data_IF_232976017472
#
_entry.id   IF_232976017472
#
_cell.length_a   1.000
_cell.length_b   1.000
_cell.length_c   1.000
_cell.angle_alpha   90.00
_cell.angle_beta   90.00
_cell.angle_gamma   90.00
#
_symmetry.space_group_name_H-M   'P 1'
#
loop_
_entity.id
_entity.type
_entity.pdbx_description
1 polymer ?
#
# COMPACT_ATOMS: atom_id res chain seq x y z
N UNK A 1 2.44 -99.98 12.00
CA UNK A 1 1.18 -99.18 11.96
C UNK A 1 1.73 -97.39 12.10
N UNK A 2 1.66 -96.35 11.64
CA UNK A 2 2.12 -95.38 11.52
C UNK A 2 2.51 -94.69 12.59
N UNK A 3 3.87 -93.68 12.14
CA UNK A 3 4.58 -93.09 13.27
C UNK A 3 3.64 -91.45 12.58
N UNK A 4 3.44 -90.93 12.71
CA UNK A 4 2.83 -89.51 12.27
C UNK A 4 3.88 -88.54 13.30
N UNK A 5 4.57 -87.53 12.58
CA UNK A 5 5.58 -86.44 13.58
C UNK A 5 4.04 -85.16 13.36
N UNK A 6 3.94 -84.60 14.42
CA UNK A 6 2.71 -83.10 14.52
C UNK A 6 3.75 -82.11 13.87
N UNK A 7 3.21 -81.26 12.83
CA UNK A 7 3.82 -80.11 12.26
C UNK A 7 3.98 -79.02 13.23
N UNK A 8 5.53 -78.99 13.25
CA UNK A 8 6.23 -77.55 13.86
C UNK A 8 5.83 -76.67 12.96
N UNK A 9 4.60 -75.45 13.76
CA UNK A 9 4.48 -74.67 13.09
C UNK A 9 5.24 -73.40 13.68
N UNK A 10 6.31 -73.82 12.33
CA UNK A 10 7.19 -72.28 11.53
C UNK A 10 6.29 -71.22 11.97
N UNK A 11 6.46 -70.30 12.80
CA UNK A 11 6.01 -68.70 12.89
C UNK A 11 6.94 -67.99 11.80
N UNK A 12 6.24 -67.85 11.28
CA UNK A 12 7.04 -67.00 9.81
C UNK A 12 6.93 -65.63 10.53
N UNK A 13 7.56 -64.80 11.74
CA UNK A 13 7.62 -63.25 11.74
C UNK A 13 7.20 -62.76 10.61
N UNK A 14 6.03 -62.01 10.24
CA UNK A 14 6.08 -61.09 8.99
C UNK A 14 7.00 -60.43 9.45
N UNK A 15 7.96 -59.54 8.16
CA UNK A 15 8.67 -58.48 8.23
C UNK A 15 8.10 -57.02 7.91
N UNK A 16 8.01 -56.49 9.49
CA UNK A 16 7.21 -55.51 10.08
C UNK A 16 6.83 -54.07 8.79
N UNK A 17 6.20 -53.39 7.63
CA UNK A 17 6.11 -52.40 7.49
C UNK A 17 7.35 -51.77 7.73
N UNK A 18 8.34 -51.22 6.86
CA UNK A 18 8.77 -50.12 7.13
C UNK A 18 7.85 -48.50 7.87
N UNK A 19 8.32 -48.37 9.56
CA UNK A 19 7.99 -46.89 9.69
C UNK A 19 8.33 -45.70 9.14
N UNK A 20 8.91 -46.04 8.05
CA UNK A 20 9.76 -44.58 7.43
C UNK A 20 8.81 -43.79 6.41
N UNK A 21 8.01 -44.00 6.18
CA UNK A 21 6.73 -43.47 5.53
C UNK A 21 6.15 -42.58 6.18
N UNK A 22 5.86 -42.58 7.41
CA UNK A 22 5.21 -41.75 8.90
C UNK A 22 6.06 -40.97 9.27
N UNK A 23 7.56 -41.08 9.20
CA UNK A 23 8.30 -40.12 9.83
C UNK A 23 8.86 -39.05 8.52
N UNK A 24 8.47 -39.62 7.10
CA UNK A 24 9.24 -38.89 6.23
C UNK A 24 7.73 -37.95 5.83
N UNK A 25 6.31 -38.30 6.03
CA UNK A 25 5.35 -37.53 5.75
C UNK A 25 5.09 -36.52 6.98
N UNK A 26 5.54 -36.73 8.32
CA UNK A 26 5.91 -35.43 9.52
C UNK A 26 6.68 -34.50 8.96
N UNK A 27 7.66 -35.26 8.60
CA UNK A 27 9.24 -34.52 8.34
C UNK A 27 8.39 -32.78 7.22
N UNK A 28 7.92 -33.51 5.89
CA UNK A 28 7.11 -33.34 4.81
C UNK A 28 6.61 -31.47 5.47
N UNK A 29 5.46 -32.18 6.25
CA UNK A 29 4.37 -31.49 7.10
C UNK A 29 5.08 -30.22 7.58
N UNK A 30 5.95 -30.70 8.25
CA UNK A 30 6.76 -29.18 9.11
C UNK A 30 7.51 -28.41 8.68
N UNK A 31 8.04 -28.95 7.17
CA UNK A 31 8.74 -28.06 6.28
C UNK A 31 7.56 -27.07 5.33
N UNK A 32 6.83 -27.69 5.10
CA UNK A 32 5.54 -27.23 3.86
C UNK A 32 4.70 -26.43 4.91
N UNK A 33 4.87 -26.51 6.62
CA UNK A 33 3.98 -25.46 7.29
C UNK A 33 5.06 -24.45 7.72
N UNK A 34 6.54 -24.86 7.92
CA UNK A 34 7.44 -23.70 7.81
C UNK A 34 7.48 -22.59 6.96
N UNK A 35 7.11 -22.86 5.43
CA UNK A 35 7.30 -22.71 4.40
C UNK A 35 6.56 -21.59 4.29
N UNK A 36 4.90 -22.12 4.38
CA UNK A 36 3.64 -21.32 4.40
C UNK A 36 3.50 -20.38 5.42
N UNK A 37 4.22 -20.23 6.62
CA UNK A 37 4.53 -19.81 8.29
C UNK A 37 5.31 -18.57 7.59
N UNK A 38 6.13 -18.93 7.10
CA UNK A 38 6.95 -17.52 6.72
C UNK A 38 6.65 -16.80 5.50
N UNK A 39 6.15 -17.32 4.20
CA UNK A 39 5.33 -16.31 3.38
C UNK A 39 4.10 -15.76 4.33
N UNK A 40 3.52 -16.20 4.41
CA UNK A 40 2.62 -15.54 6.01
C UNK A 40 2.97 -14.36 6.55
N UNK A 41 4.08 -14.61 7.10
CA UNK A 41 4.83 -13.56 7.94
C UNK A 41 5.25 -12.37 6.73
N UNK A 42 5.64 -12.87 5.75
CA UNK A 42 6.66 -11.83 4.99
C UNK A 42 4.89 -10.89 4.49
N UNK A 43 4.26 -11.52 4.02
CA UNK A 43 3.13 -10.76 3.41
C UNK A 43 2.44 -10.36 4.90
N UNK A 44 2.23 -10.52 5.79
CA UNK A 44 1.73 -9.72 6.91
C UNK A 44 2.37 -8.50 7.21
N UNK A 45 4.02 -8.62 7.73
CA UNK A 45 4.97 -7.78 6.72
C UNK A 45 4.93 -6.48 5.76
N UNK A 46 4.54 -7.33 5.18
CA UNK A 46 4.89 -6.19 3.66
C UNK A 46 3.12 -5.37 3.77
N UNK A 47 2.65 -5.74 4.30
CA UNK A 47 0.51 -5.24 4.46
C UNK A 47 0.65 -4.23 5.55
N UNK A 48 1.70 -4.35 6.38
CA UNK A 48 2.00 -3.76 7.89
C UNK A 48 2.83 -2.58 7.48
N UNK A 49 3.51 -2.94 6.73
CA UNK A 49 4.79 -1.42 6.18
C UNK A 49 4.42 -0.55 4.76
N UNK A 50 3.46 -1.12 3.72
CA UNK A 50 2.94 -0.47 2.60
C UNK A 50 1.72 0.90 3.25
N UNK A 51 2.39 1.99 2.95
CA UNK A 51 1.95 3.05 3.14
C UNK A 51 0.64 3.04 2.37
N UNK A 52 -0.55 3.55 3.05
CA UNK A 52 -1.53 3.77 2.31
C UNK A 52 -2.16 4.89 2.27
N UNK A 53 -2.47 5.40 0.74
CA UNK A 53 -2.68 6.89 0.44
C UNK A 53 -4.07 7.51 0.24
N UNK A 54 -4.74 8.26 0.58
CA UNK A 54 -6.27 8.46 0.69
C UNK A 54 -6.65 9.94 0.22
N UNK A 55 -7.48 10.46 -0.50
CA UNK A 55 -7.65 11.85 -0.92
C UNK A 55 -8.26 12.15 -0.01
N UNK A 56 -8.12 13.41 1.15
CA UNK A 56 -9.20 13.79 1.76
C UNK A 56 -9.89 14.74 1.34
N UNK A 57 -9.36 15.72 0.13
CA UNK A 57 -10.17 16.73 -0.39
C UNK A 57 -9.36 17.00 -2.22
N UNK A 58 -10.42 17.64 -3.02
CA UNK A 58 -9.90 17.40 -3.83
C UNK A 58 -11.16 19.40 -4.45
N UNK A 59 -10.27 20.49 -4.42
CA UNK A 59 -10.60 21.42 -4.98
C UNK A 59 -10.37 21.94 -6.83
N UNK A 60 -11.26 22.06 -7.25
CA UNK A 60 -11.52 22.46 -8.46
C UNK A 60 -10.43 23.87 -8.95
N UNK A 61 -9.68 24.01 -9.74
CA UNK A 61 -9.52 25.41 -10.22
C UNK A 61 -10.47 26.04 -11.30
N UNK A 62 -11.49 27.32 -10.73
CA UNK A 62 -12.43 27.90 -11.53
C UNK A 62 -12.06 27.87 -13.14
N UNK A 63 -13.20 27.81 -13.81
CA UNK A 63 -12.78 27.41 -15.04
C UNK A 63 -12.20 28.71 -16.09
N UNK A 64 -13.03 29.92 -15.46
CA UNK A 64 -12.69 31.28 -16.08
C UNK A 64 -10.92 31.86 -15.69
N UNK A 65 -10.34 31.30 -14.46
CA UNK A 65 -9.08 31.29 -14.19
C UNK A 65 -8.43 30.28 -14.71
N UNK A 66 -8.59 29.11 -15.05
CA UNK A 66 -8.27 28.28 -15.36
C UNK A 66 -8.10 28.13 -16.59
N UNK A 67 -8.87 28.85 -18.03
CA UNK A 67 -8.60 28.46 -18.75
C UNK A 67 -7.87 30.48 -19.22
N UNK A 68 -7.73 31.49 -18.41
CA UNK A 68 -6.90 32.27 -18.29
C UNK A 68 -5.44 32.50 -18.61
N UNK A 69 -5.27 31.54 -17.47
CA UNK A 69 -3.78 30.71 -17.12
C UNK A 69 -3.45 29.42 -18.23
N UNK A 70 -4.47 28.88 -18.45
CA UNK A 70 -4.15 28.37 -19.79
C UNK A 70 -3.73 26.79 -19.42
N UNK A 71 -4.27 26.52 -17.96
CA UNK A 71 -4.54 24.90 -17.50
C UNK A 71 -5.81 24.53 -16.74
N UNK A 72 -6.98 24.53 -17.96
CA UNK A 72 -8.12 23.67 -17.71
C UNK A 72 -8.40 22.74 -17.43
N UNK A 73 -9.53 22.15 -16.50
CA UNK A 73 -9.29 21.21 -15.72
C UNK A 73 -7.95 20.18 -14.77
N UNK A 74 -7.58 21.40 -14.27
CA UNK A 74 -6.27 21.13 -13.14
C UNK A 74 -7.05 21.42 -11.70
N UNK A 75 -6.72 20.68 -10.59
CA UNK A 75 -7.65 20.66 -9.66
C UNK A 75 -6.41 20.46 -8.57
N UNK A 76 -6.33 20.39 -7.15
CA UNK A 76 -5.59 20.17 -6.03
C UNK A 76 -6.30 19.35 -5.05
N UNK A 77 -5.35 18.10 -4.87
CA UNK A 77 -5.96 17.43 -4.23
C UNK A 77 -4.60 17.08 -2.70
N UNK A 78 -5.70 17.24 -1.52
CA UNK A 78 -4.58 16.98 -0.31
C UNK A 78 -4.88 15.62 -0.21
N UNK A 79 -3.53 15.05 -0.49
CA UNK A 79 -3.55 13.72 -0.26
C UNK A 79 -3.12 13.15 1.13
N UNK A 80 -3.36 12.18 1.78
CA UNK A 80 -2.75 11.73 3.23
C UNK A 80 -2.34 10.22 3.53
N UNK A 81 -1.05 10.04 3.61
CA UNK A 81 0.11 9.03 3.81
C UNK A 81 -0.01 8.54 5.02
N UNK A 82 -0.48 7.23 5.59
CA UNK A 82 -0.39 7.16 6.70
C UNK A 82 0.44 5.75 6.45
N UNK A 83 1.33 5.84 7.77
CA UNK A 83 1.99 4.44 8.00
C UNK A 83 1.67 4.13 9.04
N UNK A 84 2.20 2.88 9.41
CA UNK A 84 1.46 1.71 10.20
C UNK A 84 2.57 2.51 11.64
N UNK A 85 3.84 2.67 11.66
CA UNK A 85 4.90 3.49 12.15
C UNK A 85 5.33 4.62 11.45
N UNK A 86 5.01 5.71 12.24
CA UNK A 86 6.39 6.94 11.93
C UNK A 86 4.91 8.25 11.17
N UNK A 87 3.38 7.69 11.37
CA UNK A 87 2.59 8.52 11.72
C UNK A 87 1.62 9.29 10.08
N UNK A 88 0.96 9.76 10.14
CA UNK A 88 0.13 10.20 8.79
C UNK A 88 1.53 11.66 8.05
N UNK A 89 1.37 11.13 7.30
CA UNK A 89 1.85 12.98 6.66
C UNK A 89 0.94 13.50 5.13
N UNK A 90 0.74 14.57 5.22
CA UNK A 90 -0.11 15.36 4.03
C UNK A 90 0.50 15.70 3.18
N UNK A 91 0.25 15.90 1.61
CA UNK A 91 0.46 16.54 0.89
C UNK A 91 -0.30 17.01 -0.21
N UNK A 92 -0.07 18.56 -0.65
CA UNK A 92 -1.11 18.85 -1.89
C UNK A 92 -0.80 18.76 -3.15
N UNK A 93 -1.46 17.75 -3.95
CA UNK A 93 -0.97 17.24 -5.01
C UNK A 93 -1.93 18.62 -6.14
N UNK A 94 -1.04 19.18 -6.85
CA UNK A 94 -1.64 19.70 -8.03
C UNK A 94 -1.40 19.54 -9.71
N UNK A 95 -2.13 18.88 -10.63
CA UNK A 95 -2.64 18.65 -11.58
C UNK A 95 -3.33 18.23 -11.91
N UNK A 96 -3.73 17.64 -13.11
CA UNK A 96 -5.01 17.28 -13.67
C UNK A 96 -5.90 16.47 -13.24
N UNK A 97 -7.42 17.14 -12.90
CA UNK A 97 -8.71 16.42 -12.46
C UNK A 97 -8.80 15.22 -13.56
N UNK A 98 -9.13 14.16 -13.37
CA UNK A 98 -9.26 12.89 -13.66
C UNK A 98 -10.77 12.07 -13.28
N UNK A 99 -11.59 13.15 -12.77
CA UNK A 99 -13.10 12.28 -12.16
C UNK A 99 -13.00 11.89 -10.57
N UNK A 100 -11.81 12.91 -10.18
CA UNK A 100 -11.93 13.15 -8.73
C UNK A 100 -10.35 12.49 -8.12
N UNK A 101 -9.69 12.02 -9.13
CA UNK A 101 -8.31 11.86 -9.10
C UNK A 101 -7.43 12.75 -9.69
N UNK A 102 -6.84 13.99 -8.86
CA UNK A 102 -5.93 14.46 -8.96
C UNK A 102 -4.39 13.88 -9.89
N UNK A 103 -3.76 13.94 -10.45
CA UNK A 103 -2.82 13.29 -11.62
C UNK A 103 -1.81 14.09 -10.18
N UNK A 104 -0.50 13.19 -10.07
CA UNK A 104 1.05 13.89 -9.46
C UNK A 104 1.78 14.73 -10.31
N UNK A 105 1.34 16.12 -10.43
CA UNK A 105 2.19 17.06 -11.28
C UNK A 105 3.18 17.70 -10.51
N UNK A 106 2.12 18.50 -9.59
CA UNK A 106 3.48 19.56 -8.41
C UNK A 106 3.05 18.35 -7.12
N UNK A 107 3.86 18.36 -6.64
CA UNK A 107 3.35 17.82 -4.71
C UNK A 107 4.16 18.92 -3.94
N UNK A 108 3.59 19.94 -3.07
CA UNK A 108 3.59 20.34 -2.13
C UNK A 108 3.70 19.36 -0.63
N UNK A 109 4.89 18.96 -0.22
CA UNK A 109 4.50 17.83 1.17
C UNK A 109 4.33 19.65 2.75
N UNK A 110 3.34 19.01 3.71
CA UNK A 110 2.96 19.48 4.29
C UNK A 110 3.82 19.09 5.48
N UNK A 111 4.15 20.32 6.11
CA UNK A 111 4.79 20.16 7.38
C UNK A 111 4.22 20.37 8.49
N UNK A 112 4.34 19.45 9.50
CA UNK A 112 3.28 19.13 11.24
C UNK A 112 3.47 20.55 11.11
N UNK A 113 4.66 21.76 11.35
CA UNK A 113 3.91 23.04 11.95
C UNK A 113 3.35 23.89 11.07
N UNK A 114 2.07 23.94 9.85
CA UNK A 114 1.51 24.64 9.16
C UNK A 114 0.41 24.53 9.72
N UNK A 115 -0.35 23.24 10.05
CA UNK A 115 -1.76 23.12 11.11
C UNK A 115 -2.51 22.42 9.92
N UNK A 116 -3.78 21.72 10.24
CA UNK A 116 -4.48 20.88 9.63
C UNK A 116 -4.90 21.35 8.25
N UNK A 117 -4.36 20.59 7.40
CA UNK A 117 -5.28 20.39 6.19
C UNK A 117 -6.62 20.26 5.37
N UNK A 118 -7.39 20.20 6.56
CA UNK A 118 -8.76 20.27 6.01
C UNK A 118 -9.36 22.13 6.00
N UNK A 119 -8.16 22.90 7.15
CA UNK A 119 -8.38 24.20 6.38
C UNK A 119 -7.79 25.30 5.58
N UNK A 120 -6.96 24.20 4.59
CA UNK A 120 -6.63 24.82 3.57
C UNK A 120 -7.38 25.32 2.48
N UNK A 121 -6.97 26.49 2.24
CA UNK A 121 -7.63 27.42 1.05
C UNK A 121 -6.54 27.62 -0.16
N UNK A 122 -7.08 26.96 -0.81
CA UNK A 122 -6.30 27.45 -2.81
C UNK A 122 -6.81 28.28 -3.62
N UNK A 123 -6.18 29.81 -3.33
CA UNK A 123 -7.08 30.70 -4.38
C UNK A 123 -5.98 30.51 -5.43
N UNK A 124 -6.94 30.33 -6.82
CA UNK A 124 -6.47 30.08 -7.88
C UNK A 124 -6.25 31.72 -8.65
N UNK A 125 -4.75 31.52 -9.24
CA UNK A 125 -4.40 32.90 -10.01
C UNK A 125 -4.37 32.48 -11.80
N UNK A 126 -4.36 33.33 -12.52
CA UNK A 126 -4.00 33.21 -13.90
C UNK A 126 -2.12 32.67 -13.87
N UNK A 127 -1.71 32.81 -13.00
CA UNK A 127 -0.02 32.78 -13.16
C UNK A 127 0.28 31.42 -12.06
N UNK A 128 -0.87 30.63 -11.19
CA UNK A 128 -0.42 30.03 -10.56
C UNK A 128 -1.66 29.64 -9.15
N UNK A 129 -1.00 29.01 -8.44
CA UNK A 129 -2.04 28.71 -7.02
C UNK A 129 -1.17 29.17 -5.80
N UNK A 130 -2.13 29.59 -4.87
CA UNK A 130 -1.56 30.42 -3.53
C UNK A 130 -2.27 29.04 -2.98
N UNK A 131 -1.47 28.15 -1.79
CA UNK A 131 -1.72 27.43 -0.73
C UNK A 131 -1.98 27.95 0.50
N UNK A 132 -3.17 28.34 1.07
CA UNK A 132 -2.93 28.62 2.23
C UNK A 132 -3.22 27.95 3.60
N UNK A 133 -2.52 28.15 4.89
CA UNK A 133 -2.74 27.26 5.44
C UNK A 133 -3.08 28.11 6.72
N UNK A 134 -3.92 27.60 7.91
CA UNK A 134 -4.24 28.11 8.96
C UNK A 134 -3.52 28.44 9.86
N UNK A 135 -1.95 28.31 9.99
CA UNK A 135 -1.09 29.30 10.84
C UNK A 135 -0.56 30.29 10.42
N UNK A 136 -1.47 30.23 8.82
CA UNK A 136 -0.26 31.93 8.20
C UNK A 136 0.42 31.40 7.51
N UNK A 137 1.08 30.41 7.01
CA UNK A 137 2.02 29.40 6.06
C UNK A 137 1.36 29.77 4.24
N UNK A 138 1.84 30.25 3.46
CA UNK A 138 1.62 30.83 2.01
C UNK A 138 2.82 30.12 1.47
N UNK A 139 2.18 29.16 0.10
CA UNK A 139 3.24 28.57 -0.40
C UNK A 139 2.12 28.95 -1.72
N UNK A 140 3.16 30.02 -2.42
CA UNK A 140 3.08 30.29 -4.34
C UNK A 140 3.28 29.35 -5.07
N UNK A 141 2.38 28.55 -6.11
CA UNK A 141 2.96 27.35 -6.70
C UNK A 141 2.77 27.95 -8.41
N UNK A 142 3.84 28.58 -8.85
CA UNK A 142 3.84 29.37 -10.31
C UNK A 142 3.06 27.77 -11.13
N UNK A 143 2.26 28.39 -11.98
CA UNK A 143 1.67 27.10 -13.60
C UNK A 143 2.62 26.79 -13.79
N UNK A 144 4.10 27.13 -14.71
CA UNK A 144 5.02 26.62 -14.84
C UNK A 144 5.67 25.13 -14.23
N UNK A 145 5.00 25.11 -12.98
CA UNK A 145 5.75 23.58 -12.08
C UNK A 145 4.92 22.55 -11.78
N UNK A 146 3.65 23.23 -12.34
CA UNK A 146 2.35 22.13 -12.31
C UNK A 146 1.77 21.69 -13.37
N UNK A 147 1.91 22.87 -14.73
CA UNK A 147 1.23 22.23 -16.02
C UNK A 147 2.21 21.41 -16.60
N UNK A 148 1.60 20.13 -17.03
CA UNK A 148 2.53 19.32 -17.72
C UNK A 148 2.44 19.86 -18.72
N UNK A 149 3.70 20.07 -19.86
CA UNK A 149 4.08 20.62 -21.09
C UNK A 149 4.09 19.42 -21.70
N UNK A 150 3.91 18.55 -21.43
CA UNK A 150 4.35 16.93 -22.42
C UNK A 150 2.83 16.87 -23.03
#
# INVERSE_FOLDING_TARGET
MADQPEPEQVSVARPGRPAAFGCLANVVSVILGALVGTVMTVVAGLLLFLPTTSTVRVQDAPAEVASAGGYPGYAAAVRRTSRFFGGDSDAVWLGRNNGGDVTRGHVVEVSAGWGPTTDLRVEWLADGAVLRFSRGVEVRVPVSVFKDTR
#
